data_IF_607589599895
#
_entry.id   IF_607589599895
#
_cell.length_a   1.000
_cell.length_b   1.000
_cell.length_c   1.000
_cell.angle_alpha   90.00
_cell.angle_beta   90.00
_cell.angle_gamma   90.00
#
_symmetry.space_group_name_H-M   'P 1'
#
loop_
_entity.id
_entity.type
_entity.pdbx_description
1 polymer ?
#
# COMPACT_ATOMS: atom_id res chain seq x y z
N UNK A 1 -3.52 4.46 64.77
CA UNK A 1 -4.15 4.54 63.70
C UNK A 1 -2.79 5.40 62.52
N UNK A 2 -2.49 4.49 62.29
CA UNK A 2 -1.63 4.70 60.99
C UNK A 2 -2.16 3.79 59.42
N UNK A 3 -2.94 4.99 58.66
CA UNK A 3 -3.38 4.63 57.49
C UNK A 3 -2.31 4.51 56.70
N UNK A 4 -1.60 3.17 56.24
CA UNK A 4 -0.35 2.73 55.02
C UNK A 4 -1.49 3.12 53.58
N UNK A 5 -0.95 4.11 53.16
CA UNK A 5 -1.75 4.25 51.76
C UNK A 5 -0.81 2.97 50.46
N UNK A 6 -1.43 1.96 50.12
CA UNK A 6 -0.96 1.28 48.84
C UNK A 6 -1.16 1.74 47.63
N UNK A 7 0.21 2.45 47.00
CA UNK A 7 0.71 3.11 45.57
C UNK A 7 0.82 1.92 44.71
N UNK A 8 -0.83 1.78 43.91
CA UNK A 8 -0.83 1.36 43.51
C UNK A 8 0.23 1.41 41.75
N UNK A 9 1.46 0.61 41.60
CA UNK A 9 1.85 0.82 40.41
C UNK A 9 1.12 0.37 38.99
N UNK A 10 0.32 1.17 38.41
CA UNK A 10 -0.33 0.81 37.13
C UNK A 10 0.84 0.77 36.30
N UNK A 11 1.35 -0.17 35.16
CA UNK A 11 2.55 -0.12 34.97
C UNK A 11 1.73 -0.40 33.59
N UNK A 12 2.30 1.16 33.00
CA UNK A 12 1.82 1.26 31.24
C UNK A 12 2.31 0.91 30.44
N UNK A 13 1.82 0.08 30.20
CA UNK A 13 1.93 -0.76 28.60
C UNK A 13 1.98 -0.26 27.48
N UNK A 14 3.28 0.58 27.08
CA UNK A 14 3.27 1.12 25.81
C UNK A 14 2.99 0.41 24.61
N UNK A 15 2.16 0.66 23.76
CA UNK A 15 1.84 -0.17 22.93
C UNK A 15 3.13 -0.09 22.09
N UNK A 16 3.80 -0.98 21.33
CA UNK A 16 4.94 -0.99 20.20
C UNK A 16 3.99 -0.82 19.00
N UNK A 17 4.20 0.33 18.90
CA UNK A 17 3.63 0.36 17.20
C UNK A 17 4.30 -0.81 16.46
N UNK A 18 3.33 -1.58 15.86
CA UNK A 18 3.37 -2.44 15.23
C UNK A 18 4.05 -1.96 13.55
N UNK A 19 4.96 -2.94 12.72
CA UNK A 19 5.45 -2.15 11.89
C UNK A 19 4.38 -2.88 10.39
N UNK A 20 4.04 -1.75 9.81
CA UNK A 20 3.17 -1.94 8.99
C UNK A 20 3.72 -2.00 7.87
N UNK A 21 2.95 -3.37 7.15
CA UNK A 21 3.54 -3.45 5.71
C UNK A 21 2.51 -4.08 5.03
N UNK A 22 3.31 -3.72 2.76
CA UNK A 22 1.90 -4.04 2.38
C UNK A 22 3.25 -4.82 1.20
N UNK A 23 2.53 -5.75 1.19
CA UNK A 23 3.36 -6.68 -0.67
C UNK A 23 2.60 -6.89 -1.42
N UNK A 24 3.38 -6.27 -2.60
CA UNK A 24 2.86 -6.44 -3.83
C UNK A 24 3.76 -7.53 -4.57
N UNK A 25 2.87 -8.38 -5.04
CA UNK A 25 3.63 -9.45 -5.68
C UNK A 25 3.91 -8.88 -6.87
N UNK A 26 4.67 -10.06 -7.89
CA UNK A 26 5.07 -9.28 -9.68
C UNK A 26 3.76 -9.53 -10.25
N UNK A 27 2.80 -10.51 -9.81
CA UNK A 27 1.64 -10.56 -10.56
C UNK A 27 0.38 -10.82 -9.62
N UNK A 28 -0.97 -10.53 -9.51
CA UNK A 28 -2.13 -10.28 -9.08
C UNK A 28 -2.77 -11.48 -9.78
N UNK A 29 -3.17 -12.64 -9.29
CA UNK A 29 -4.33 -13.52 -9.86
C UNK A 29 -5.64 -13.25 -8.81
N UNK A 30 -6.63 -13.35 -10.13
CA UNK A 30 -8.32 -13.13 -9.70
C UNK A 30 -8.42 -14.34 -10.45
N UNK A 31 -9.35 -14.84 -9.50
CA UNK A 31 -10.18 -16.12 -9.95
C UNK A 31 -11.79 -15.63 -10.51
N UNK A 32 -12.06 -14.90 -9.63
CA UNK A 32 -13.62 -14.42 -9.67
C UNK A 32 -13.74 -12.87 -9.43
N UNK A 33 -14.54 -12.19 -10.17
CA UNK A 33 -15.33 -11.22 -10.53
C UNK A 33 -16.06 -11.11 -10.66
N UNK A 34 -17.37 -10.02 -10.17
CA UNK A 34 -18.95 -9.34 -10.17
C UNK A 34 -18.93 -8.72 -11.33
N UNK A 35 -20.00 -8.80 -12.08
CA UNK A 35 -20.48 -8.04 -13.26
C UNK A 35 -21.70 -7.39 -12.14
N UNK A 36 -21.39 -5.86 -12.20
CA UNK A 36 -22.34 -4.89 -12.13
C UNK A 36 -23.47 -4.11 -12.90
N UNK A 37 -23.03 -4.92 -14.05
CA UNK A 37 -23.96 -4.38 -15.07
C UNK A 37 -25.04 -4.72 -15.70
N UNK A 38 -26.06 -3.68 -14.85
CA UNK A 38 -27.31 -3.96 -14.93
C UNK A 38 -28.01 -4.77 -16.75
N UNK A 39 -27.77 -3.81 -17.15
CA UNK A 39 -28.04 -4.63 -18.81
C UNK A 39 -27.79 -5.72 -19.41
N UNK A 40 -26.50 -6.70 -19.11
CA UNK A 40 -26.00 -7.56 -19.15
C UNK A 40 -27.23 -8.69 -18.92
N UNK A 41 -27.60 -9.67 -19.92
CA UNK A 41 -28.86 -10.93 -19.72
C UNK A 41 -27.95 -11.38 -18.40
N UNK A 42 -29.27 -12.09 -18.17
CA UNK A 42 -29.18 -13.38 -16.54
C UNK A 42 -28.37 -14.16 -17.37
N UNK A 43 -27.60 -15.05 -16.77
CA UNK A 43 -26.76 -16.26 -17.18
C UNK A 43 -25.93 -15.29 -17.49
N UNK A 44 -25.00 -14.72 -18.01
CA UNK A 44 -24.17 -13.71 -18.39
C UNK A 44 -22.83 -13.83 -17.38
N UNK A 45 -21.78 -14.26 -17.81
CA UNK A 45 -20.53 -14.34 -17.09
C UNK A 45 -19.31 -13.52 -17.77
N UNK A 46 -18.28 -13.27 -16.80
CA UNK A 46 -17.14 -13.01 -17.45
C UNK A 46 -16.26 -14.14 -17.33
N UNK A 47 -15.00 -14.00 -18.32
CA UNK A 47 -14.19 -14.99 -19.06
C UNK A 47 -13.05 -13.70 -18.60
N UNK A 48 -11.87 -14.32 -17.32
CA UNK A 48 -10.83 -13.34 -17.65
C UNK A 48 -9.76 -13.97 -18.37
N UNK A 49 -9.38 -13.54 -19.13
CA UNK A 49 -7.87 -13.77 -20.11
C UNK A 49 -6.88 -14.39 -19.48
N UNK A 50 -5.68 -14.90 -19.67
CA UNK A 50 -4.56 -15.47 -18.41
C UNK A 50 -5.44 -15.97 -16.87
N UNK A 51 -6.14 -16.55 -16.69
CA UNK A 51 -7.08 -16.87 -15.79
C UNK A 51 -6.74 -15.47 -14.66
N UNK A 52 -6.81 -14.47 -14.74
CA UNK A 52 -6.98 -13.02 -14.27
C UNK A 52 -5.67 -12.57 -14.08
N UNK A 53 -4.33 -12.71 -14.38
CA UNK A 53 -3.05 -12.98 -14.15
C UNK A 53 -3.03 -11.10 -14.81
N UNK A 54 -2.51 -10.44 -13.38
CA UNK A 54 -2.18 -8.82 -14.08
C UNK A 54 -0.60 -9.04 -13.42
N UNK A 55 -0.02 -7.99 -14.17
CA UNK A 55 1.48 -7.65 -13.43
C UNK A 55 1.28 -6.80 -13.03
N UNK A 56 2.41 -6.57 -11.51
CA UNK A 56 2.15 -5.29 -11.30
C UNK A 56 2.77 -3.73 -11.87
N UNK A 57 2.38 -3.12 -11.81
CA UNK A 57 2.70 -1.91 -12.70
C UNK A 57 3.19 -0.61 -12.10
N UNK A 58 2.45 -0.35 -10.97
CA UNK A 58 2.83 0.53 -10.05
C UNK A 58 3.45 0.49 -8.80
N UNK A 59 3.42 1.40 -8.15
CA UNK A 59 3.18 1.22 -6.21
C UNK A 59 3.42 2.39 -6.08
N UNK A 60 2.80 3.26 -4.95
CA UNK A 60 2.78 4.78 -4.59
C UNK A 60 2.20 4.20 -3.15
N UNK A 61 2.05 6.05 -2.75
CA UNK A 61 1.14 6.30 -1.33
C UNK A 61 0.27 7.43 -1.70
N UNK A 62 -0.82 7.46 -1.14
CA UNK A 62 -1.91 8.29 -1.16
C UNK A 62 -2.46 9.04 -0.27
N UNK A 63 -2.94 10.25 -0.29
CA UNK A 63 -3.34 11.31 1.14
C UNK A 63 -5.08 10.82 0.62
N UNK A 64 -5.60 10.11 1.17
CA UNK A 64 -6.71 9.65 0.78
C UNK A 64 -7.17 8.49 0.01
N UNK A 65 -8.67 8.01 -0.28
CA UNK A 65 -9.08 6.94 -0.95
C UNK A 65 -8.08 7.13 -2.06
N UNK A 66 -7.59 5.82 -3.13
CA UNK A 66 -7.03 5.93 -4.93
C UNK A 66 -7.76 6.60 -5.44
N UNK A 67 -8.81 6.50 -4.89
CA UNK A 67 -10.04 7.17 -6.08
C UNK A 67 -9.85 8.86 -6.25
N UNK A 68 -9.75 8.90 -5.27
CA UNK A 68 -9.72 10.63 -5.08
C UNK A 68 -8.37 11.00 -5.88
N UNK A 69 -7.35 10.24 -6.31
CA UNK A 69 -6.30 10.59 -7.27
C UNK A 69 -5.40 11.38 -5.94
N UNK A 70 -4.98 11.69 -5.18
CA UNK A 70 -4.13 12.33 -4.64
C UNK A 70 -2.94 11.72 -4.17
N UNK A 71 -2.07 11.28 -4.83
CA UNK A 71 -0.91 10.57 -5.28
C UNK A 71 -0.02 11.40 -4.51
N UNK A 72 1.06 10.69 -3.59
CA UNK A 72 1.89 11.70 -2.70
C UNK A 72 3.29 11.20 -3.56
N UNK A 73 4.06 12.31 -3.68
CA UNK A 73 5.47 12.66 -4.08
C UNK A 73 6.58 11.95 -2.98
N UNK A 74 7.56 10.85 -3.44
CA UNK A 74 8.49 10.50 -2.63
C UNK A 74 9.30 11.70 -1.77
N UNK A 75 9.68 11.69 -0.71
CA UNK A 75 10.90 12.89 0.09
C UNK A 75 11.93 12.87 -0.51
N UNK A 76 12.37 11.68 -1.00
CA UNK A 76 13.58 11.30 -1.93
C UNK A 76 13.66 11.57 -3.57
N UNK A 77 12.55 11.97 -4.02
CA UNK A 77 12.22 12.23 -5.34
C UNK A 77 13.57 13.04 -5.68
N UNK A 78 14.05 12.72 -7.02
CA UNK A 78 15.34 13.68 -7.53
C UNK A 78 16.74 12.71 -7.13
N UNK A 79 16.83 12.42 -5.48
CA UNK A 79 18.09 11.80 -5.07
C UNK A 79 18.47 10.44 -5.96
N UNK A 80 19.86 10.51 -6.48
CA UNK A 80 20.71 9.25 -6.74
C UNK A 80 20.09 8.20 -6.24
N UNK A 81 19.18 7.20 -7.52
CA UNK A 81 18.94 5.67 -7.16
C UNK A 81 19.81 4.32 -7.26
N UNK A 82 19.99 3.54 -6.15
CA UNK A 82 20.66 2.49 -6.67
C UNK A 82 20.30 1.73 -8.10
N UNK A 83 21.21 0.99 -8.78
CA UNK A 83 21.12 0.38 -10.03
C UNK A 83 19.98 -1.11 -9.39
N UNK A 84 19.03 -0.86 -10.55
CA UNK A 84 18.10 -2.67 -10.30
C UNK A 84 17.34 -2.37 -9.43
N UNK A 85 17.32 -1.32 -7.92
CA UNK A 85 16.56 -1.07 -6.96
C UNK A 85 15.67 0.20 -6.92
N UNK A 86 14.82 0.25 -6.90
CA UNK A 86 14.05 1.56 -6.83
C UNK A 86 13.58 1.19 -4.74
N UNK A 87 14.04 3.11 -4.43
CA UNK A 87 13.81 2.86 -3.06
C UNK A 87 13.14 4.17 -3.20
N UNK A 88 11.88 4.45 -2.64
CA UNK A 88 11.35 5.44 -2.36
C UNK A 88 10.55 5.95 -1.20
N UNK A 89 10.76 7.11 -0.24
CA UNK A 89 10.68 7.57 0.75
C UNK A 89 9.45 8.00 1.37
N UNK A 90 8.57 8.04 1.97
CA UNK A 90 7.58 8.81 2.27
C UNK A 90 7.43 9.21 3.22
N UNK A 91 7.70 10.51 3.81
CA UNK A 91 7.88 11.33 5.18
C UNK A 91 6.38 11.83 5.14
N UNK A 92 5.70 12.00 6.32
CA UNK A 92 3.86 12.20 6.79
C UNK A 92 4.18 13.49 7.01
N UNK A 93 4.67 14.57 6.53
CA UNK A 93 4.68 16.58 6.74
C UNK A 93 3.49 16.71 6.99
N UNK A 94 2.28 16.71 7.49
CA UNK A 94 1.15 17.28 7.83
C UNK A 94 -0.29 16.56 8.27
N UNK A 95 -1.19 16.98 7.96
CA UNK A 95 -2.52 16.58 8.41
C UNK A 95 -3.02 15.59 7.45
N UNK A 96 -3.37 14.24 7.48
CA UNK A 96 -3.81 13.45 6.85
C UNK A 96 -4.95 12.82 6.98
N UNK A 97 -6.26 13.99 6.69
CA UNK A 97 -7.45 14.04 7.75
C UNK A 97 -8.36 13.11 7.08
N UNK A 98 -8.30 12.55 5.64
CA UNK A 98 -8.65 11.27 4.70
C UNK A 98 -7.90 10.47 4.73
N UNK A 99 -7.08 9.73 5.82
CA UNK A 99 -6.17 8.78 5.68
C UNK A 99 -4.89 9.02 5.08
N UNK A 100 -3.95 7.72 5.05
CA UNK A 100 -2.51 7.50 3.86
C UNK A 100 -3.03 6.49 3.42
N UNK A 101 -2.85 5.75 2.31
CA UNK A 101 -2.71 4.65 1.82
C UNK A 101 -1.67 4.11 1.07
N UNK A 102 -1.35 2.77 1.21
CA UNK A 102 -0.68 2.14 0.32
C UNK A 102 -0.63 1.95 -1.17
N UNK A 103 -0.55 1.76 -2.13
CA UNK A 103 -1.24 1.25 -3.52
C UNK A 103 -0.18 0.32 -4.09
N UNK A 104 -0.47 -0.76 -4.84
CA UNK A 104 -0.25 -1.21 -5.65
C UNK A 104 -1.00 -1.94 -6.70
N UNK A 105 -0.77 -0.74 -7.85
CA UNK A 105 -1.34 -0.93 -9.32
C UNK A 105 -1.22 -2.34 -10.11
N UNK A 106 -1.53 -2.91 -10.55
CA UNK A 106 -1.41 -3.96 -11.69
C UNK A 106 -2.58 -3.97 -13.26
N UNK A 107 -1.69 -4.56 -14.15
CA UNK A 107 -2.37 -4.61 -15.29
C UNK A 107 -2.11 -3.59 -15.97
N UNK A 108 -2.36 -3.67 -17.63
CA UNK A 108 -2.63 -2.14 -18.30
C UNK A 108 -2.59 -0.67 -17.63
N UNK A 109 -1.54 -0.17 -17.60
CA UNK A 109 -1.57 1.44 -16.94
C UNK A 109 -2.05 1.47 -15.78
N UNK A 110 -2.43 0.15 -15.10
CA UNK A 110 -2.45 0.18 -13.90
C UNK A 110 -4.53 0.19 -13.41
N UNK A 111 -4.96 -0.65 -14.21
CA UNK A 111 -6.12 -0.60 -14.07
C UNK A 111 -6.94 -1.33 -13.01
N UNK A 112 -6.38 -1.94 -12.18
CA UNK A 112 -6.59 -2.26 -11.14
C UNK A 112 -5.98 -2.31 -9.62
N UNK A 113 -6.26 -1.59 -8.88
CA UNK A 113 -5.50 -1.09 -7.60
C UNK A 113 -5.61 -1.95 -6.07
N UNK A 114 -4.65 -2.43 -5.86
CA UNK A 114 -4.65 -3.22 -4.06
C UNK A 114 -4.56 -1.58 -3.44
N UNK A 115 -4.96 -1.70 -2.72
CA UNK A 115 -4.46 -0.54 -1.45
C UNK A 115 -5.22 -0.88 0.13
N UNK A 116 -4.32 -0.68 0.73
CA UNK A 116 -4.39 -0.60 2.44
C UNK A 116 -3.81 0.70 3.22
N UNK A 117 -5.01 1.48 3.70
CA UNK A 117 -5.07 2.24 4.72
C UNK A 117 -3.92 2.02 5.72
N UNK A 118 -3.34 2.92 5.76
CA UNK A 118 -1.95 2.96 7.26
C UNK A 118 -2.76 3.85 8.16
N UNK A 119 -2.26 3.10 9.19
CA UNK A 119 -2.28 3.80 10.47
C UNK A 119 -1.88 4.93 10.95
N UNK A 120 -2.66 6.03 11.33
CA UNK A 120 -2.74 7.50 11.50
C UNK A 120 -1.44 7.98 12.62
N UNK A 121 -0.46 6.98 13.49
CA UNK A 121 0.48 7.34 14.27
C UNK A 121 1.63 7.25 13.11
N UNK A 122 1.63 6.86 11.89
CA UNK A 122 2.68 6.05 11.04
C UNK A 122 3.30 7.44 10.93
N UNK A 123 4.56 7.71 10.52
CA UNK A 123 5.08 9.03 10.12
C UNK A 123 5.91 8.55 8.95
N UNK A 124 6.24 7.53 8.63
CA UNK A 124 7.41 7.25 7.48
C UNK A 124 6.61 5.75 6.48
N UNK A 125 6.70 5.87 5.50
CA UNK A 125 7.02 4.64 4.67
C UNK A 125 7.86 4.64 3.78
N UNK A 126 8.64 3.57 3.52
CA UNK A 126 9.75 3.56 2.82
C UNK A 126 9.02 1.92 1.72
N UNK A 127 9.13 2.30 0.45
CA UNK A 127 8.78 1.62 -0.58
C UNK A 127 10.40 0.78 -1.39
N UNK A 128 10.25 -0.47 -1.71
CA UNK A 128 11.09 -0.66 -2.27
C UNK A 128 10.49 -1.35 -3.93
N UNK A 129 10.99 -1.12 -5.07
CA UNK A 129 11.05 -1.81 -6.34
C UNK A 129 12.22 -3.08 -6.68
N UNK A 130 11.66 -3.99 -7.10
CA UNK A 130 12.54 -4.55 -7.78
C UNK A 130 12.30 -4.66 -9.22
N UNK A 131 13.23 -4.21 -9.84
CA UNK A 131 13.10 -4.31 -11.18
C UNK A 131 13.67 -5.41 -12.15
N UNK A 132 13.47 -5.51 -12.96
CA UNK A 132 14.17 -6.45 -14.37
C UNK A 132 15.65 -5.46 -15.47
N UNK A 133 16.19 -6.41 -15.25
CA UNK A 133 17.63 -5.55 -15.85
C UNK A 133 17.90 -4.66 -16.66
N UNK A 134 16.46 -4.71 -17.66
CA UNK A 134 16.18 -3.53 -18.43
C UNK A 134 15.76 -2.13 -17.99
N UNK A 135 14.99 -2.52 -16.47
CA UNK A 135 14.42 -1.54 -16.15
C UNK A 135 13.36 -1.39 -16.47
N UNK A 136 12.29 -2.06 -17.15
CA UNK A 136 10.99 -1.69 -18.17
C UNK A 136 9.59 -2.41 -17.40
N UNK A 137 10.32 -3.54 -16.02
CA UNK A 137 9.27 -3.91 -15.23
C UNK A 137 9.20 -4.26 -14.27
N UNK A 138 8.42 -3.87 -13.36
CA UNK A 138 8.94 -4.09 -11.84
C UNK A 138 8.15 -5.60 -11.44
N UNK A 139 9.04 -6.51 -11.01
CA UNK A 139 9.41 -7.73 -10.61
C UNK A 139 8.68 -8.16 -9.19
N UNK A 140 7.91 -6.81 -8.29
CA UNK A 140 7.63 -6.91 -7.40
C UNK A 140 7.98 -5.85 -6.62
N UNK A 141 7.37 -5.84 -5.19
CA UNK A 141 7.52 -4.87 -4.44
C UNK A 141 6.72 -4.38 -2.92
N UNK A 142 7.21 -4.08 -2.24
CA UNK A 142 7.16 -3.67 -0.57
C UNK A 142 7.22 -2.33 -0.26
N UNK A 143 6.00 -2.04 0.52
CA UNK A 143 6.39 -1.20 1.36
C UNK A 143 6.39 -1.01 3.08
N UNK A 144 7.23 -0.83 4.21
CA UNK A 144 7.61 -0.78 5.67
C UNK A 144 7.26 0.40 5.92
N UNK A 145 6.50 0.62 6.70
CA UNK A 145 6.24 1.55 7.54
C UNK A 145 6.06 1.91 9.14
N UNK A 146 6.19 3.00 9.81
CA UNK A 146 6.65 3.46 11.08
C UNK A 146 6.38 4.88 11.42
#
# INVERSE_FOLDING_TARGET
>A
MKLLWALALVGTCTPVAAKETLQCPDTLRVSDAVLQSPDLPAGTSIDLERNGSLRLFSMGVYSGHPRDMAQLIPSNEGEPKPRGRSISIWRFEGPYPYGKYLVCAYGPVGSVQVYKRVGDPVTACTGEARKDAAHEAILGASFECK
#
